data_IF_241154394745
#
_entry.id   IF_241154394745
#
_cell.length_a   1.000
_cell.length_b   1.000
_cell.length_c   1.000
_cell.angle_alpha   90.00
_cell.angle_beta   90.00
_cell.angle_gamma   90.00
#
_symmetry.space_group_name_H-M   'P 1'
#
loop_
_entity.id
_entity.type
_entity.pdbx_description
1 polymer ?
#
# COMPACT_ATOMS: atom_id res chain seq x y z
N UNK A 1 -7.84 10.01 -28.56
CA UNK A 1 -7.86 9.23 -27.54
C UNK A 1 -7.94 9.50 -26.48
N UNK A 2 -8.84 9.05 -25.94
CA UNK A 2 -9.15 9.56 -24.45
C UNK A 2 -8.38 8.62 -23.12
N UNK A 3 -7.33 8.83 -22.21
CA UNK A 3 -6.76 8.62 -21.73
C UNK A 3 -7.18 8.52 -20.65
N UNK A 4 -7.71 6.81 -20.06
CA UNK A 4 -8.55 6.61 -19.11
C UNK A 4 -7.67 7.17 -17.29
N UNK A 5 -7.38 8.28 -17.32
CA UNK A 5 -6.58 8.46 -15.93
C UNK A 5 -7.42 8.49 -15.12
N UNK A 6 -8.72 7.82 -15.04
CA UNK A 6 -9.61 7.59 -14.16
C UNK A 6 -9.87 6.33 -13.28
N UNK A 7 -9.14 5.46 -13.86
CA UNK A 7 -8.98 3.89 -12.89
C UNK A 7 -8.24 3.76 -11.41
N UNK A 8 -8.98 3.52 -10.11
CA UNK A 8 -7.99 3.52 -9.12
C UNK A 8 -6.61 2.65 -9.06
N UNK A 9 -5.48 3.17 -9.06
CA UNK A 9 -4.09 2.84 -9.25
C UNK A 9 -4.27 1.26 -8.56
N UNK A 10 -3.86 0.33 -9.16
CA UNK A 10 -3.79 -0.86 -8.63
C UNK A 10 -2.00 -0.98 -8.02
N UNK A 11 -1.82 -0.75 -7.07
CA UNK A 11 -0.67 -0.50 -6.03
C UNK A 11 -0.10 -1.63 -5.67
N UNK A 12 -0.85 -2.56 -5.76
CA UNK A 12 -0.03 -3.84 -4.80
C UNK A 12 -0.56 -5.46 -6.24
N UNK A 13 0.13 -5.96 -6.51
CA UNK A 13 0.15 -7.20 -7.65
C UNK A 13 -0.02 -7.99 -6.88
N UNK A 14 0.38 -8.40 -5.50
CA UNK A 14 0.27 -9.79 -4.75
C UNK A 14 0.65 -9.33 -3.22
N UNK A 15 -0.28 -10.23 -2.59
CA UNK A 15 -0.94 -9.85 -1.45
C UNK A 15 -0.85 -11.36 -0.73
N UNK A 16 0.14 -11.75 0.58
CA UNK A 16 0.06 -13.11 1.32
C UNK A 16 -0.21 -12.21 2.65
N UNK A 17 -1.02 -13.49 3.45
CA UNK A 17 -0.93 -12.93 4.81
C UNK A 17 0.67 -13.67 5.21
N UNK A 18 1.06 -12.69 6.42
CA UNK A 18 1.99 -12.98 7.17
C UNK A 18 1.67 -13.32 9.25
N UNK A 19 2.45 -13.79 9.95
CA UNK A 19 2.19 -14.66 10.80
C UNK A 19 1.53 -13.18 12.12
N UNK A 20 1.87 -12.12 11.71
CA UNK A 20 1.94 -11.01 12.76
C UNK A 20 1.37 -9.53 11.25
N UNK A 21 0.64 -9.89 10.21
CA UNK A 21 0.13 -9.08 9.27
C UNK A 21 0.38 -9.76 7.56
N UNK A 22 0.87 -8.68 7.13
CA UNK A 22 0.59 -8.74 5.49
C UNK A 22 1.99 -8.66 4.64
N UNK A 23 2.12 -9.53 3.75
CA UNK A 23 3.07 -9.10 2.56
C UNK A 23 2.74 -8.94 1.40
N UNK A 24 3.45 -7.54 0.85
CA UNK A 24 2.45 -7.71 -0.62
C UNK A 24 3.80 -6.96 -2.02
N UNK A 25 3.78 -7.26 -2.81
CA UNK A 25 4.70 -6.88 -3.97
C UNK A 25 3.61 -6.04 -5.01
N UNK A 26 4.73 -4.60 -5.41
CA UNK A 26 4.27 -4.00 -6.25
C UNK A 26 5.58 -4.19 -7.32
N UNK A 27 5.38 -4.09 -8.49
CA UNK A 27 6.03 -3.95 -9.95
C UNK A 27 6.13 -2.50 -9.97
N UNK A 28 7.28 -2.16 -10.49
CA UNK A 28 7.38 -0.45 -11.39
C UNK A 28 7.78 -0.76 -12.52
N UNK A 29 6.81 -0.43 -13.59
CA UNK A 29 6.62 -0.85 -15.14
C UNK A 29 7.15 0.56 -15.67
N UNK A 30 7.86 0.47 -16.61
CA UNK A 30 8.25 1.49 -17.68
C UNK A 30 7.01 2.09 -17.96
N UNK A 31 6.34 1.49 -18.72
CA UNK A 31 5.22 1.58 -19.24
C UNK A 31 3.78 1.85 -18.27
N UNK A 32 4.08 1.92 -17.11
CA UNK A 32 2.62 2.54 -16.53
C UNK A 32 2.72 3.62 -16.46
N UNK A 33 1.29 4.16 -16.49
CA UNK A 33 0.74 5.28 -17.24
C UNK A 33 1.29 6.37 -16.49
N UNK A 34 1.73 6.40 -15.08
CA UNK A 34 1.73 7.46 -14.64
C UNK A 34 3.14 7.99 -14.45
N UNK A 35 4.03 7.07 -14.81
CA UNK A 35 5.74 7.58 -14.97
C UNK A 35 5.85 8.44 -16.11
N UNK A 36 4.84 8.52 -16.83
CA UNK A 36 5.18 9.66 -18.01
C UNK A 36 5.14 10.96 -17.87
N UNK A 37 4.38 10.85 -16.54
CA UNK A 37 4.43 12.63 -15.91
C UNK A 37 5.37 12.27 -14.69
N UNK A 38 6.08 11.89 -14.22
CA UNK A 38 6.67 11.16 -12.71
C UNK A 38 8.06 10.74 -13.29
N UNK A 39 8.88 11.58 -13.67
CA UNK A 39 8.84 12.69 -14.47
C UNK A 39 9.32 12.17 -15.41
N UNK A 40 9.19 13.36 -16.56
CA UNK A 40 9.24 13.56 -17.69
C UNK A 40 11.26 13.23 -17.68
N UNK A 41 12.11 12.20 -18.44
CA UNK A 41 13.52 12.06 -18.29
C UNK A 41 13.70 11.36 -17.08
N UNK A 42 13.20 11.42 -16.08
CA UNK A 42 13.79 10.39 -14.78
C UNK A 42 12.15 9.92 -14.17
N UNK A 43 11.85 8.81 -15.01
CA UNK A 43 10.82 8.64 -14.35
C UNK A 43 10.83 7.68 -12.66
N UNK A 44 9.96 7.99 -12.20
CA UNK A 44 10.18 7.74 -10.49
C UNK A 44 8.98 6.82 -10.00
N UNK A 45 8.40 6.26 -8.94
CA UNK A 45 7.48 5.51 -8.65
C UNK A 45 7.39 6.68 -7.72
N UNK A 46 5.84 7.71 -7.58
CA UNK A 46 5.65 8.43 -6.84
C UNK A 46 5.02 7.89 -5.57
N UNK A 47 5.72 9.00 -4.59
CA UNK A 47 5.95 7.95 -2.81
C UNK A 47 4.86 8.11 -2.17
N UNK A 48 3.69 8.58 -2.65
CA UNK A 48 2.23 8.49 -2.36
C UNK A 48 1.45 6.72 -2.97
N UNK A 49 1.77 6.85 -3.89
CA UNK A 49 1.92 5.36 -4.55
C UNK A 49 2.17 4.55 -3.46
N UNK A 50 3.52 4.77 -2.74
CA UNK A 50 4.47 3.43 -1.61
C UNK A 50 3.07 3.18 -0.87
N UNK A 51 2.74 4.78 -0.16
CA UNK A 51 1.85 4.82 0.56
C UNK A 51 0.46 4.21 0.49
N UNK A 52 -0.24 3.89 -0.64
CA UNK A 52 -1.07 3.19 -1.59
C UNK A 52 -1.02 1.71 -1.41
N UNK A 53 0.19 1.27 -2.16
CA UNK A 53 0.34 0.08 -1.60
C UNK A 53 0.70 -0.99 -0.24
N UNK A 54 1.27 0.45 0.60
CA UNK A 54 0.69 -0.65 1.89
C UNK A 54 -0.63 -0.28 2.39
N UNK A 55 -1.55 0.42 2.17
CA UNK A 55 -3.03 0.94 2.58
C UNK A 55 -3.62 -0.63 1.68
N UNK A 56 -3.32 -0.58 0.68
CA UNK A 56 -4.32 -1.98 -0.63
C UNK A 56 -3.73 -2.86 0.26
N UNK A 57 -2.17 -3.24 0.74
CA UNK A 57 -2.10 -4.45 1.09
C UNK A 57 -2.66 -4.87 2.78
N UNK A 58 -3.06 -3.95 3.38
CA UNK A 58 -3.75 -4.29 4.77
C UNK A 58 -5.31 -4.28 4.31
N UNK A 59 -5.37 -3.06 3.15
CA UNK A 59 -6.99 -3.16 2.98
C UNK A 59 -7.33 -5.24 2.41
N UNK A 60 -6.57 -5.58 1.59
CA UNK A 60 -6.71 -6.94 1.10
C UNK A 60 -7.08 -8.30 2.24
N UNK A 61 -5.81 -8.24 2.64
CA UNK A 61 -5.41 -8.65 4.07
C UNK A 61 -6.84 -8.99 5.05
N UNK A 62 -7.08 -7.77 5.64
CA UNK A 62 -8.32 -7.32 6.63
C UNK A 62 -9.70 -7.80 5.92
N UNK A 63 -10.25 -7.62 4.45
CA UNK A 63 -11.09 -8.06 3.78
C UNK A 63 -11.02 -9.55 3.76
N UNK A 64 -9.93 -10.22 3.14
CA UNK A 64 -9.71 -11.77 3.42
C UNK A 64 -10.36 -12.36 4.35
N UNK A 65 -9.39 -11.95 5.75
CA UNK A 65 -9.60 -12.64 6.99
C UNK A 65 -10.94 -12.03 7.62
N UNK A 66 -11.78 -11.12 7.45
CA UNK A 66 -12.78 -10.56 8.22
C UNK A 66 -14.33 -10.94 7.12
N UNK A 67 -14.18 -10.94 5.92
CA UNK A 67 -15.01 -11.15 5.17
C UNK A 67 -15.35 -10.07 4.56
N UNK A 68 -16.33 -10.49 3.23
CA UNK A 68 -16.45 -9.38 2.41
C UNK A 68 -17.54 -8.06 2.61
N UNK A 69 -18.23 -8.06 3.52
CA UNK A 69 -19.14 -7.19 4.10
C UNK A 69 -18.38 -5.86 5.42
N UNK A 70 -17.11 -6.21 5.55
CA UNK A 70 -16.43 -5.23 5.76
C UNK A 70 -15.50 -4.23 4.91
N UNK A 71 -15.51 -2.73 4.78
CA UNK A 71 -15.17 -1.73 4.32
C UNK A 71 -13.74 -1.45 5.22
N UNK A 72 -12.54 -1.11 4.86
CA UNK A 72 -11.76 -0.84 5.23
C UNK A 72 -11.33 1.01 4.48
N UNK A 73 -10.87 1.84 5.63
CA UNK A 73 -10.30 3.16 5.47
C UNK A 73 -9.50 3.78 5.93
N UNK A 74 -8.51 4.36 5.39
CA UNK A 74 -7.23 4.94 5.40
C UNK A 74 -8.08 6.17 6.60
N UNK A 75 -7.61 5.94 7.80
CA UNK A 75 -8.07 7.26 8.79
C UNK A 75 -6.67 8.52 8.92
N UNK A 76 -5.55 7.80 9.33
CA UNK A 76 -4.56 8.75 8.97
C UNK A 76 -3.47 7.93 8.38
N UNK A 77 -2.14 8.98 8.13
CA UNK A 77 -1.08 8.97 7.29
C UNK A 77 -0.33 9.13 8.32
N UNK A 78 0.09 8.10 9.40
CA UNK A 78 1.04 8.69 11.20
C UNK A 78 2.29 8.90 11.15
N UNK A 79 3.34 8.56 9.78
CA UNK A 79 4.47 8.35 9.29
C UNK A 79 4.97 8.22 8.38
N UNK A 80 5.79 9.24 7.32
CA UNK A 80 6.53 8.29 5.91
C UNK A 80 7.74 9.19 6.06
N UNK A 81 9.00 7.61 6.52
CA UNK A 81 10.17 8.43 5.48
C UNK A 81 10.34 7.50 4.55
N UNK A 82 10.50 8.17 3.50
CA UNK A 82 11.25 7.57 2.13
C UNK A 82 13.25 7.45 2.38
N UNK A 83 13.35 6.42 1.64
CA UNK A 83 14.49 6.01 1.94
C UNK A 83 15.40 6.01 0.85
N UNK A 84 14.75 5.92 0.02
CA UNK A 84 15.48 5.45 -1.45
C UNK A 84 14.00 5.56 -2.69
N UNK A 85 14.15 6.07 -3.61
CA UNK A 85 13.15 6.29 -5.04
C UNK A 85 12.91 4.62 -5.00
N UNK A 86 11.89 4.31 -5.93
CA UNK A 86 11.47 3.12 -6.64
C UNK A 86 11.63 3.42 -8.15
N UNK A 87 12.60 3.19 -9.09
CA UNK A 87 12.29 3.03 -10.53
C UNK A 87 12.34 2.22 -11.76
N UNK A 88 12.09 2.06 -12.61
CA UNK A 88 11.40 1.07 -13.57
C UNK A 88 11.99 0.11 -13.35
N UNK A 89 11.46 -1.06 -13.59
CA UNK A 89 11.85 -2.40 -13.31
C UNK A 89 12.29 -2.94 -11.55
N UNK A 90 12.21 -1.89 -10.94
CA UNK A 90 12.20 -2.41 -9.34
C UNK A 90 10.85 -2.98 -9.29
N UNK A 91 10.99 -4.20 -7.88
CA UNK A 91 10.03 -4.47 -7.03
C UNK A 91 9.72 -3.64 -5.48
N UNK A 92 9.27 -3.17 -5.79
CA UNK A 92 8.69 -3.11 -4.15
C UNK A 92 8.18 -4.06 -3.26
N UNK A 93 8.58 -4.84 -2.23
CA UNK A 93 8.24 -5.24 -1.28
C UNK A 93 7.91 -4.73 -0.17
N UNK A 94 6.53 -4.92 0.43
CA UNK A 94 5.79 -4.52 1.07
C UNK A 94 6.06 -5.52 2.53
N UNK A 95 6.68 -5.78 3.91
CA UNK A 95 6.05 -6.33 5.27
C UNK A 95 5.27 -5.62 6.43
N UNK A 96 4.40 -5.43 6.63
CA UNK A 96 3.34 -4.80 7.15
C UNK A 96 3.00 -5.47 8.61
N UNK A 97 3.42 -5.18 10.13
CA UNK A 97 2.60 -5.71 11.03
C UNK A 97 1.53 -4.81 11.15
N UNK A 98 0.39 -5.62 11.43
CA UNK A 98 -0.99 -5.49 12.11
C UNK A 98 -1.15 -4.99 13.48
N UNK A 99 -1.41 -4.20 14.53
CA UNK A 99 -2.50 -3.94 15.36
C UNK A 99 -3.33 -3.35 16.03
N UNK A 100 -4.46 -4.48 16.33
CA UNK A 100 -5.74 -3.93 17.08
C UNK A 100 -5.53 -3.20 18.39
N UNK A 101 -6.30 -2.04 18.34
CA UNK A 101 -6.59 -1.41 19.19
C UNK A 101 -7.64 -2.26 20.14
N UNK A 102 -6.81 -2.23 21.62
CA UNK A 102 -7.63 -3.29 22.39
C UNK A 102 -9.20 -2.57 23.11
N UNK A 103 -9.38 -1.30 22.99
CA UNK A 103 -10.16 -1.01 23.02
C UNK A 103 -11.49 -0.61 22.23
N UNK A 104 -10.78 -0.74 20.82
CA UNK A 104 -11.87 -0.51 19.80
C UNK A 104 -11.31 -1.31 18.31
N UNK A 105 -11.67 -2.38 18.29
CA UNK A 105 -11.31 -3.55 16.76
C UNK A 105 -11.20 -3.40 15.75
N UNK A 106 -12.06 -2.03 15.39
CA UNK A 106 -12.58 -1.39 14.05
C UNK A 106 -11.12 -0.36 13.90
N UNK A 107 -10.02 0.08 14.40
CA UNK A 107 -9.07 0.91 14.67
C UNK A 107 -7.82 -0.18 14.29
N UNK A 108 -7.31 -0.49 13.50
CA UNK A 108 -6.08 -1.33 13.04
C UNK A 108 -5.22 -0.05 12.84
N UNK A 109 -3.60 -0.03 13.45
CA UNK A 109 -2.63 0.36 13.05
C UNK A 109 -1.94 -0.55 12.11
N UNK A 110 -1.13 0.05 11.39
CA UNK A 110 -0.31 -0.58 10.40
C UNK A 110 1.52 0.22 10.00
N UNK A 111 2.02 -1.11 10.57
CA UNK A 111 3.70 -0.22 10.22
C UNK A 111 4.02 -1.01 9.51
N UNK A 112 4.96 -0.94 8.37
CA UNK A 112 5.28 -1.34 7.45
C UNK A 112 6.99 -0.94 7.21
N UNK A 113 7.27 -2.16 6.98
CA UNK A 113 8.81 -1.96 6.06
C UNK A 113 8.95 -1.87 4.80
N UNK A 114 9.59 -1.48 3.89
CA UNK A 114 9.20 -1.10 2.30
C UNK A 114 10.94 -1.73 1.83
N UNK A 115 11.22 -2.53 0.69
CA UNK A 115 12.42 -2.65 0.75
C UNK A 115 12.31 -3.01 -1.36
N UNK A 116 13.27 -2.65 -2.16
CA UNK A 116 13.54 -3.20 -3.25
C UNK A 116 14.10 -4.31 -3.55
N UNK A 117 13.76 -4.57 -4.32
CA UNK A 117 14.20 -5.91 -4.78
C UNK A 117 15.31 -6.70 -4.40
N UNK A 118 16.29 -5.56 -4.21
CA UNK A 118 17.69 -5.68 -4.00
C UNK A 118 17.88 -5.58 -2.57
N UNK A 119 16.65 -5.40 -1.86
CA UNK A 119 17.08 -5.55 -0.73
C UNK A 119 17.34 -4.34 0.10
N UNK A 120 17.83 -2.86 -0.67
CA UNK A 120 17.74 -1.28 -0.07
C UNK A 120 16.11 -1.07 0.34
N UNK A 121 16.65 -0.68 1.16
CA UNK A 121 15.42 0.02 1.67
C UNK A 121 14.73 1.19 1.27
N UNK A 122 13.62 1.20 0.71
CA UNK A 122 13.08 2.38 0.39
C UNK A 122 11.75 3.16 1.16
N UNK A 123 11.45 3.03 2.12
CA UNK A 123 10.40 3.24 2.82
C UNK A 123 10.18 2.78 4.14
N UNK A 124 9.25 3.76 5.29
CA UNK A 124 9.14 3.20 6.26
C UNK A 124 7.60 3.88 6.69
N UNK A 125 6.44 3.01 6.64
CA UNK A 125 5.31 3.81 6.64
C UNK A 125 4.51 3.55 7.86
N UNK A 126 3.65 4.33 8.56
CA UNK A 126 2.55 3.65 9.56
C UNK A 126 0.93 4.09 9.00
N UNK A 127 0.59 3.63 8.93
CA UNK A 127 -1.11 3.78 9.13
C UNK A 127 -1.75 3.75 9.96
N UNK A 128 -2.78 4.48 9.97
CA UNK A 128 -3.64 4.12 10.94
C UNK A 128 -5.29 4.01 10.14
N UNK A 129 -6.08 2.77 9.76
CA UNK A 129 -7.05 2.46 9.48
C UNK A 129 -8.59 1.88 10.30
N UNK A 130 -9.31 2.58 9.75
CA UNK A 130 -10.71 2.08 9.79
C UNK A 130 -11.70 0.81 9.57
N UNK A 131 -11.99 -0.25 10.17
CA UNK A 131 -12.73 -1.15 9.66
C UNK A 131 -14.27 -1.11 9.82
N UNK A 132 -14.80 -0.95 9.22
CA UNK A 132 -16.48 -0.61 9.56
C UNK A 132 -16.91 -1.63 8.81
N UNK A 133 -18.17 -2.17 9.24
CA UNK A 133 -19.10 -2.41 8.35
C UNK A 133 -19.98 -1.96 7.12
N UNK A 134 -20.27 -3.20 5.85
CA UNK A 134 -20.92 -2.09 4.74
C UNK A 134 -22.31 -1.26 4.78
N UNK A 135 -23.19 -2.08 6.00
CA UNK A 135 -24.01 -1.93 7.00
C UNK A 135 -24.13 -0.36 7.33
N UNK A 136 -22.86 0.31 7.79
CA UNK A 136 -22.91 1.40 8.84
C UNK A 136 -22.53 2.87 7.26
N UNK A 137 -22.85 2.30 6.49
CA UNK A 137 -22.86 3.41 5.33
C UNK A 137 -23.75 4.52 4.74
#
# INVERSE_FOLDING_TARGET
MSRSFAAPLDAVDQVEPSADGVTATKRVVATDPYLEGHYPGFPIYPGVFTVESVYQAVRRAVEADRGPDVRVELAAVRSVRFQAPLLPGDVLTVSCRLTEDPEDPRRVRAVADCRRGDGAASAKVTLELRVRERTDA
#
